data_IF_228740603044
#
_entry.id   IF_228740603044
#
_cell.length_a   1.000
_cell.length_b   1.000
_cell.length_c   1.000
_cell.angle_alpha   90.00
_cell.angle_beta   90.00
_cell.angle_gamma   90.00
#
_symmetry.space_group_name_H-M   'P 1'
#
loop_
_entity.id
_entity.type
_entity.pdbx_description
1 polymer ?
#
# COMPACT_ATOMS: atom_id res chain seq x y z
N UNK A 1 -0.19 6.41 22.14
CA UNK A 1 0.41 5.05 21.60
C UNK A 1 0.00 4.53 20.59
N UNK A 2 1.11 4.32 19.77
CA UNK A 2 0.89 3.58 18.48
C UNK A 2 0.26 1.57 19.47
N UNK A 3 -0.83 0.93 18.77
CA UNK A 3 -0.83 -0.28 19.38
C UNK A 3 0.33 -1.24 18.54
N UNK A 4 0.44 -2.18 19.44
CA UNK A 4 1.40 -3.08 18.73
C UNK A 4 1.14 -4.00 17.63
N UNK A 5 -0.14 -4.07 17.49
CA UNK A 5 -0.29 -3.93 15.92
C UNK A 5 -0.54 -3.28 14.66
N UNK A 6 -0.34 -2.33 15.12
CA UNK A 6 -0.37 -1.17 14.08
C UNK A 6 1.66 -1.29 13.64
N UNK A 7 1.96 -1.56 14.92
CA UNK A 7 3.38 -0.87 14.92
C UNK A 7 4.10 -2.29 13.56
N UNK A 8 3.40 -3.62 14.11
CA UNK A 8 3.45 -4.49 12.89
C UNK A 8 3.48 -4.39 11.42
N UNK A 9 2.41 -3.89 11.59
CA UNK A 9 1.67 -3.70 10.17
C UNK A 9 2.48 -2.48 9.44
N UNK A 10 2.86 -1.41 10.11
CA UNK A 10 3.64 -0.61 9.27
C UNK A 10 4.83 -0.82 9.06
N UNK A 11 5.68 -1.49 10.11
CA UNK A 11 6.94 -2.13 9.75
C UNK A 11 6.68 -3.27 8.31
N UNK A 12 5.70 -3.94 8.36
CA UNK A 12 5.35 -5.30 7.36
C UNK A 12 5.35 -3.98 5.88
N UNK A 13 4.27 -3.25 6.12
CA UNK A 13 4.56 -2.46 4.90
C UNK A 13 5.71 -1.58 4.35
N UNK A 14 6.57 -1.38 5.22
CA UNK A 14 8.06 -0.66 5.13
C UNK A 14 8.84 -1.91 4.33
N UNK A 15 9.26 -3.03 4.68
CA UNK A 15 9.98 -4.11 4.68
C UNK A 15 9.27 -4.90 3.21
N UNK A 16 7.67 -4.76 3.25
CA UNK A 16 7.80 -5.24 1.52
C UNK A 16 7.92 -4.36 0.28
N UNK A 17 7.65 -3.49 0.87
CA UNK A 17 8.07 -2.53 0.08
C UNK A 17 9.70 -2.33 -0.17
N UNK A 18 10.54 -2.49 0.49
CA UNK A 18 12.07 -2.15 0.72
C UNK A 18 12.58 -3.89 0.19
N UNK A 19 12.04 -4.95 0.26
CA UNK A 19 12.39 -6.42 -0.33
C UNK A 19 11.35 -7.27 -0.53
N UNK A 20 10.22 -6.83 -1.08
CA UNK A 20 8.85 -7.73 -1.44
C UNK A 20 8.48 -9.10 -0.94
N UNK A 21 7.99 -9.35 -1.08
CA UNK A 21 7.50 -10.61 -0.25
C UNK A 21 8.02 -12.12 0.24
N UNK A 22 9.02 -12.50 -0.71
CA UNK A 22 9.60 -13.42 -0.24
C UNK A 22 10.96 -12.62 0.26
N UNK A 23 11.28 -11.77 0.42
CA UNK A 23 12.53 -11.28 1.19
C UNK A 23 11.89 -10.91 2.53
N UNK A 24 10.82 -10.86 2.69
CA UNK A 24 10.42 -10.13 4.19
C UNK A 24 10.04 -11.66 4.95
N UNK A 25 10.73 -11.91 6.36
CA UNK A 25 9.96 -13.11 7.19
C UNK A 25 9.55 -12.21 8.53
N UNK A 26 9.27 -13.41 8.94
CA UNK A 26 7.91 -13.02 10.18
C UNK A 26 9.62 -12.62 11.56
N UNK A 27 10.78 -12.99 11.65
CA UNK A 27 11.41 -12.79 12.85
C UNK A 27 12.04 -11.33 12.31
N UNK A 28 11.80 -10.89 10.93
CA UNK A 28 12.45 -9.50 10.77
C UNK A 28 11.48 -8.82 11.01
N UNK A 29 10.19 -9.23 10.81
CA UNK A 29 8.95 -8.34 11.30
C UNK A 29 9.14 -8.08 12.71
N UNK A 30 9.62 -9.03 13.55
CA UNK A 30 9.62 -9.09 15.06
C UNK A 30 10.52 -8.12 15.51
N UNK A 31 11.89 -8.04 15.03
CA UNK A 31 13.00 -7.23 15.29
C UNK A 31 12.64 -6.32 15.20
N UNK A 32 12.34 -5.60 13.61
CA UNK A 32 12.16 -4.30 13.04
C UNK A 32 11.51 -3.57 13.93
N UNK A 33 9.90 -3.68 14.26
CA UNK A 33 8.83 -3.62 14.69
C UNK A 33 9.04 -3.06 16.34
N UNK A 34 10.12 -3.70 16.64
CA UNK A 34 10.28 -3.72 18.09
C UNK A 34 9.14 -4.56 19.03
N UNK A 35 7.94 -5.45 18.48
CA UNK A 35 7.06 -5.75 19.14
C UNK A 35 7.27 -6.89 19.68
N UNK A 36 7.09 -7.89 20.94
CA UNK A 36 7.16 -8.66 21.30
C UNK A 36 6.50 -10.25 20.45
N UNK A 37 7.42 -11.42 20.41
CA UNK A 37 7.07 -12.49 19.52
C UNK A 37 5.58 -12.59 19.66
N UNK A 38 5.01 -12.87 21.08
CA UNK A 38 4.04 -13.25 21.15
C UNK A 38 2.97 -12.06 20.89
N UNK A 39 3.14 -10.92 20.64
CA UNK A 39 1.85 -9.59 20.19
C UNK A 39 2.02 -10.31 18.73
N UNK A 40 2.70 -10.76 18.07
CA UNK A 40 2.50 -11.14 16.37
C UNK A 40 1.48 -12.06 16.33
N UNK A 41 1.86 -13.01 16.97
CA UNK A 41 1.27 -14.57 17.04
C UNK A 41 -0.23 -14.14 16.96
N UNK A 42 -0.54 -13.16 18.44
CA UNK A 42 -1.66 -13.33 18.93
C UNK A 42 -2.70 -12.64 17.83
N UNK A 43 -2.35 -11.37 17.02
CA UNK A 43 -2.55 -10.63 15.93
C UNK A 43 -2.73 -11.19 14.82
N UNK A 44 -1.70 -11.85 14.73
CA UNK A 44 -2.25 -12.32 13.07
C UNK A 44 -1.17 -14.30 13.47
N UNK A 45 -2.31 -14.94 13.75
CA UNK A 45 -1.99 -15.92 14.35
C UNK A 45 -2.16 -17.43 12.96
N UNK A 46 -2.19 -16.96 11.58
CA UNK A 46 -2.32 -16.94 10.44
C UNK A 46 -0.80 -17.07 9.72
N UNK A 47 0.09 -16.08 10.53
CA UNK A 47 1.02 -15.91 10.02
C UNK A 47 1.47 -15.01 9.17
N UNK A 48 2.35 -15.14 8.03
CA UNK A 48 2.95 -14.22 7.09
C UNK A 48 2.15 -13.63 5.69
N UNK A 49 1.16 -14.79 5.13
CA UNK A 49 0.05 -14.27 4.56
C UNK A 49 -0.86 -13.22 4.90
N UNK A 50 -1.43 -13.57 6.45
CA UNK A 50 -2.24 -12.71 6.82
C UNK A 50 -1.68 -11.55 7.02
N UNK A 51 -0.40 -11.25 7.61
CA UNK A 51 -0.33 -9.88 8.03
C UNK A 51 0.36 -9.47 6.73
N UNK A 52 0.61 -9.87 5.70
CA UNK A 52 0.71 -9.39 4.24
C UNK A 52 -0.10 -8.72 3.57
N UNK A 53 -1.56 -9.66 3.58
CA UNK A 53 -2.45 -9.39 3.06
C UNK A 53 -3.27 -8.17 3.90
N UNK A 54 -3.12 -8.18 5.27
CA UNK A 54 -3.50 -6.77 5.82
C UNK A 54 -2.07 -5.93 5.64
N UNK A 55 -1.43 -5.47 5.40
CA UNK A 55 -0.70 -4.84 5.40
C UNK A 55 -0.59 -4.28 3.27
N UNK A 56 -0.70 -4.79 2.87
CA UNK A 56 -1.23 -4.54 1.36
C UNK A 56 -2.85 -3.73 1.33
N UNK A 57 -3.55 -4.08 2.57
CA UNK A 57 -4.46 -3.21 2.44
C UNK A 57 -4.68 -1.91 3.01
N UNK A 58 -3.46 -2.21 4.07
CA UNK A 58 -3.66 -0.97 4.47
C UNK A 58 -2.34 0.19 3.94
N UNK A 59 -1.90 -0.30 2.89
CA UNK A 59 -1.13 0.42 2.31
C UNK A 59 -1.65 0.94 0.97
N UNK A 60 -2.99 0.12 0.56
CA UNK A 60 -3.41 0.60 -0.65
C UNK A 60 -4.46 1.78 0.21
N UNK A 61 -5.11 1.46 1.21
CA UNK A 61 -6.11 2.36 1.89
C UNK A 61 -5.50 4.25 2.08
N UNK A 62 -4.05 3.92 2.57
CA UNK A 62 -3.29 5.21 2.79
C UNK A 62 -2.85 5.88 1.37
N UNK A 63 -2.87 4.94 0.29
CA UNK A 63 -2.14 5.57 -1.22
C UNK A 63 -3.55 5.96 -1.60
N UNK A 64 -4.92 5.29 -1.68
CA UNK A 64 -5.57 6.16 -2.10
C UNK A 64 -6.14 7.13 -1.56
N UNK A 65 -5.99 7.83 -0.42
CA UNK A 65 -6.13 9.03 0.48
C UNK A 65 -5.10 9.65 0.28
N UNK A 66 -3.74 9.42 0.38
CA UNK A 66 -3.19 10.26 -0.59
C UNK A 66 -3.31 11.06 -1.97
N UNK A 67 -4.06 9.99 -2.56
CA UNK A 67 -4.38 10.35 -4.16
C UNK A 67 -5.59 11.54 -4.41
N UNK A 68 -6.57 11.04 -3.09
CA UNK A 68 -8.06 12.11 -2.98
C UNK A 68 -7.47 13.38 -2.67
N UNK A 69 -6.60 13.38 -1.43
CA UNK A 69 -5.71 14.86 -1.36
C UNK A 69 -4.90 15.08 -2.11
N UNK A 70 -4.27 14.96 -3.44
CA UNK A 70 -3.43 15.18 -4.51
C UNK A 70 -4.19 15.86 -5.39
N UNK A 71 -5.41 15.47 -5.76
CA UNK A 71 -6.03 15.52 -6.53
C UNK A 71 -7.50 16.96 -6.13
N UNK A 72 -7.27 17.03 -5.03
CA UNK A 72 -8.09 18.41 -4.11
C UNK A 72 -7.75 19.67 -5.14
N UNK A 73 -6.50 19.99 -5.29
CA UNK A 73 -5.44 21.12 -5.09
C UNK A 73 -5.78 21.88 -6.80
N UNK A 74 -6.72 21.07 -7.74
CA UNK A 74 -6.76 21.49 -8.75
C UNK A 74 -8.48 21.39 -9.41
N UNK A 75 -9.22 22.29 -9.34
CA UNK A 75 -10.53 21.62 -10.15
C UNK A 75 -10.59 21.15 -11.51
N UNK A 76 -9.42 21.70 -12.20
CA UNK A 76 -8.95 20.96 -13.12
C UNK A 76 -8.96 19.12 -13.33
N UNK A 77 -9.45 18.34 -13.91
CA UNK A 77 -8.88 17.26 -13.71
C UNK A 77 -7.87 16.95 -14.24
N UNK A 78 -7.41 17.14 -15.45
CA UNK A 78 -6.32 16.44 -16.47
C UNK A 78 -4.79 17.38 -15.39
N UNK A 79 -5.33 18.45 -14.84
CA UNK A 79 -4.30 19.07 -14.21
C UNK A 79 -4.20 18.52 -13.09
N UNK A 80 -5.06 18.15 -12.26
CA UNK A 80 -5.01 17.35 -10.83
C UNK A 80 -4.38 15.50 -11.31
N UNK A 81 -4.76 15.40 -12.20
CA UNK A 81 -3.93 13.85 -12.42
C UNK A 81 -2.23 13.89 -12.95
N UNK A 82 -2.09 15.39 -13.90
CA UNK A 82 -0.83 15.35 -14.44
C UNK A 82 0.17 15.98 -13.25
N UNK A 83 -0.30 16.84 -12.17
CA UNK A 83 0.48 17.30 -10.89
C UNK A 83 0.99 16.58 -10.35
N UNK A 84 -0.24 15.20 -10.20
CA UNK A 84 -0.01 14.19 -8.93
C UNK A 84 0.95 13.33 -9.51
N UNK A 85 0.98 12.65 -10.65
CA UNK A 85 1.76 11.90 -11.51
C UNK A 85 3.17 12.56 -11.27
N UNK A 86 3.63 13.83 -11.27
CA UNK A 86 4.79 14.77 -11.20
C UNK A 86 5.43 14.58 -9.91
N UNK A 87 4.61 14.70 -9.35
CA UNK A 87 4.88 14.26 -7.60
C UNK A 87 5.29 13.20 -7.27
N UNK A 88 4.64 11.81 -7.72
CA UNK A 88 5.25 10.66 -7.77
C UNK A 88 6.63 10.53 -8.18
N UNK A 89 6.89 10.92 -9.60
CA UNK A 89 7.98 10.40 -10.32
C UNK A 89 9.33 11.41 -9.65
N UNK A 90 9.23 12.18 -8.84
CA UNK A 90 10.19 13.61 -8.44
C UNK A 90 10.43 13.00 -7.19
N UNK A 91 9.12 12.22 -6.15
CA UNK A 91 9.54 11.41 -5.01
C UNK A 91 10.20 10.47 -5.19
N UNK A 92 10.27 9.46 -6.45
CA UNK A 92 10.79 8.58 -6.56
C UNK A 92 12.45 8.50 -6.92
N UNK A 93 12.41 9.46 -7.98
CA UNK A 93 13.92 9.84 -8.41
C UNK A 93 14.94 10.60 -6.83
N UNK A 94 14.30 11.34 -6.48
CA UNK A 94 14.64 11.80 -4.88
C UNK A 94 15.52 10.75 -3.94
N UNK A 95 14.39 9.49 -4.09
CA UNK A 95 14.54 8.30 -2.77
C UNK A 95 15.91 7.73 -3.65
N UNK A 96 16.39 8.05 -5.30
CA UNK A 96 17.29 7.11 -5.81
C UNK A 96 16.52 5.67 -6.17
N UNK A 97 15.46 5.85 -6.56
CA UNK A 97 14.65 4.88 -6.90
C UNK A 97 14.26 4.33 -5.89
N UNK A 98 14.54 4.09 -4.93
CA UNK A 98 13.95 3.32 -3.65
C UNK A 98 12.74 3.04 -2.87
N UNK A 99 11.89 4.39 -3.30
CA UNK A 99 10.75 4.70 -3.02
C UNK A 99 9.91 3.73 -4.17
N UNK A 100 9.12 2.78 -3.78
CA UNK A 100 8.03 2.21 -4.26
C UNK A 100 6.33 2.24 -3.89
N UNK A 101 5.69 1.04 -4.20
CA UNK A 101 4.87 0.46 -3.42
C UNK A 101 4.85 -1.21 -3.54
N UNK A 102 4.49 -1.43 -2.31
CA UNK A 102 4.50 -2.29 -1.79
C UNK A 102 3.57 -3.52 -2.24
N UNK A 103 2.48 -2.80 -2.55
CA UNK A 103 1.34 -3.20 -3.69
C UNK A 103 1.86 -3.95 -4.91
N UNK A 104 2.37 -3.23 -5.60
CA UNK A 104 2.96 -3.84 -7.24
C UNK A 104 4.28 -5.14 -6.91
N UNK A 105 4.80 -4.71 -6.31
CA UNK A 105 5.86 -5.61 -5.38
C UNK A 105 5.23 -7.01 -5.43
N UNK A 106 4.35 -6.79 -4.07
CA UNK A 106 3.88 -8.14 -3.76
C UNK A 106 2.44 -8.32 -4.64
N UNK A 107 1.95 -8.00 -5.30
CA UNK A 107 1.31 -8.40 -6.34
C UNK A 107 1.85 -9.17 -7.84
N UNK A 108 2.92 -8.88 -8.04
CA UNK A 108 4.08 -9.43 -8.75
C UNK A 108 4.51 -11.08 -8.41
N UNK A 109 4.80 -10.78 -6.95
CA UNK A 109 5.40 -12.60 -6.58
C UNK A 109 4.69 -12.85 -5.58
N UNK A 110 3.31 -13.12 -5.56
CA UNK A 110 2.42 -13.39 -4.89
C UNK A 110 0.67 -14.01 -6.08
N UNK A 111 0.97 -13.63 -7.38
CA UNK A 111 -0.32 -13.21 -8.18
C UNK A 111 -0.58 -15.18 -7.96
N UNK A 112 0.23 -15.95 -7.94
CA UNK A 112 -0.05 -17.39 -8.50
C UNK A 112 0.09 -18.04 -7.24
N UNK A 113 0.20 -17.80 -5.93
CA UNK A 113 0.94 -18.72 -5.13
C UNK A 113 -0.19 -17.94 -3.51
N UNK A 114 -0.62 -17.50 -3.64
CA UNK A 114 -1.42 -17.09 -2.43
C UNK A 114 -2.67 -16.08 -3.08
N UNK A 115 -4.02 -16.94 -2.86
CA UNK A 115 -5.11 -16.35 -3.31
C UNK A 115 -5.81 -15.87 -2.47
N UNK A 116 -5.30 -15.22 -1.23
CA UNK A 116 -5.68 -14.26 -0.11
C UNK A 116 -5.00 -13.13 -0.49
N UNK A 117 -3.20 -12.98 -0.49
CA UNK A 117 -2.94 -11.92 -0.81
C UNK A 117 -3.19 -11.20 -2.27
N UNK A 118 -3.76 -12.04 -3.41
CA UNK A 118 -3.74 -11.77 -4.81
C UNK A 118 -5.60 -11.02 -4.45
N UNK A 119 -6.29 -11.92 -3.55
CA UNK A 119 -7.46 -10.74 -3.32
C UNK A 119 -7.66 -9.30 -2.46
N UNK A 120 -6.19 -9.16 -1.42
CA UNK A 120 -6.02 -8.07 -0.70
C UNK A 120 -5.37 -6.96 -1.89
N UNK A 121 -4.65 -7.79 -3.06
CA UNK A 121 -4.15 -6.85 -4.26
C UNK A 121 -5.39 -6.63 -5.06
N UNK A 122 -5.80 -6.95 -5.18
CA UNK A 122 -6.67 -6.59 -6.08
C UNK A 122 -7.89 -5.41 -5.49
N UNK A 123 -8.29 -5.89 -3.99
CA UNK A 123 -9.08 -4.67 -3.34
C UNK A 123 -8.44 -3.26 -3.41
N UNK A 124 -7.07 -3.46 -2.66
CA UNK A 124 -5.93 -2.39 -2.57
C UNK A 124 -6.04 -1.22 -4.40
N UNK A 125 -5.92 -2.40 -5.20
CA UNK A 125 -5.89 -1.54 -6.59
C UNK A 125 -7.34 -0.92 -6.81
N UNK A 126 -8.59 -1.25 -6.28
CA UNK A 126 -9.92 -0.66 -6.53
C UNK A 126 -10.02 0.39 -6.11
N UNK A 127 -9.09 0.39 -4.66
CA UNK A 127 -9.23 2.00 -3.90
C UNK A 127 -8.29 2.70 -4.56
N UNK A 128 -7.49 2.48 -5.38
CA UNK A 128 -6.91 3.73 -5.93
C UNK A 128 -7.62 4.25 -7.21
N UNK A 129 -7.93 2.93 -8.55
CA UNK A 129 -9.21 3.30 -8.98
C UNK A 129 -10.12 3.99 -8.96
N UNK A 130 -10.66 3.96 -7.52
CA UNK A 130 -11.98 4.68 -6.88
C UNK A 130 -11.69 6.17 -6.94
N UNK A 131 -10.59 6.60 -6.06
CA UNK A 131 -9.68 7.63 -5.27
C UNK A 131 -9.67 8.35 -7.04
N UNK A 132 -9.37 8.15 -8.21
CA UNK A 132 -8.92 8.75 -9.50
C UNK A 132 -10.75 8.97 -10.20
N UNK A 133 -10.95 7.76 -10.25
CA UNK A 133 -12.90 7.83 -10.76
C UNK A 133 -13.79 8.87 -9.79
N UNK A 134 -13.37 8.60 -8.93
CA UNK A 134 -14.79 9.87 -7.90
C UNK A 134 -14.08 11.33 -8.39
N UNK A 135 -12.76 11.67 -8.82
CA UNK A 135 -12.36 12.99 -9.09
C UNK A 135 -12.58 13.42 -10.64
N UNK A 136 -12.49 12.66 -11.37
CA UNK A 136 -13.17 12.50 -12.56
C UNK A 136 -14.79 12.88 -12.98
N UNK A 137 -15.93 11.94 -12.11
CA UNK A 137 -16.83 12.58 -12.07
C UNK A 137 -16.95 13.64 -11.59
N UNK A 138 -16.31 13.81 -10.00
CA UNK A 138 -16.90 15.51 -9.78
C UNK A 138 -16.28 16.28 -10.65
N UNK A 139 -15.27 16.69 -11.72
CA UNK A 139 -15.00 17.32 -12.67
C UNK A 139 -16.06 17.19 -13.96
N UNK A 140 -16.95 16.41 -13.82
CA UNK A 140 -18.14 16.41 -14.60
C UNK A 140 -17.79 15.30 -16.01
N UNK A 141 -16.55 14.36 -15.60
CA UNK A 141 -16.81 13.39 -16.82
C UNK A 141 -17.82 12.48 -16.38
N UNK A 142 -18.69 11.55 -17.69
CA UNK A 142 -19.07 10.75 -17.21
C UNK A 142 -18.58 9.06 -17.83
N UNK A 143 -19.52 8.29 -16.77
CA UNK A 143 -18.98 7.11 -17.50
C UNK A 143 -19.26 6.47 -18.44
N UNK A 144 -18.27 6.03 -19.32
CA UNK A 144 -18.49 5.48 -20.62
C UNK A 144 -18.70 4.48 -20.17
#
# INVERSE_FOLDING_TARGET
>A
MSNAREQILQTTCALLEKQGYHGTGLNEIIKESGSPKGSLYYYFPEGKEKITAEAVLQSGNQTAERIRQGLTESSNAAKAVSDFILNIAEHVERSGFAAGSPLTAVAMETATTSPRINAACHEAYQMLKSAFHDKLIECGYSKT
#
